data_IF_339679493015
#
_entry.id   IF_339679493015
#
_cell.length_a   1.000
_cell.length_b   1.000
_cell.length_c   1.000
_cell.angle_alpha   90.00
_cell.angle_beta   90.00
_cell.angle_gamma   90.00
#
_symmetry.space_group_name_H-M   'P 1'
#
loop_
_entity.id
_entity.type
_entity.pdbx_description
1 polymer ?
2 non-polymer ?
#
# COMPACT_ATOMS: atom_id res chain seq x y z
N UNK A 65 2.26 1.53 -29.85
CA UNK A 65 1.11 1.81 -28.99
C UNK A 65 0.05 0.73 -29.15
N UNK A 66 -0.15 -0.06 -28.10
CA UNK A 66 -1.16 -1.11 -28.09
C UNK A 66 -1.91 -1.05 -26.76
N UNK A 67 -3.20 -0.68 -26.78
CA UNK A 67 -3.89 -0.39 -25.52
C UNK A 67 -4.19 -1.61 -24.66
N UNK A 68 -4.13 -2.83 -25.20
CA UNK A 68 -4.61 -3.98 -24.45
C UNK A 68 -3.60 -4.43 -23.39
N UNK A 69 -2.36 -3.93 -23.42
CA UNK A 69 -1.36 -4.39 -22.45
C UNK A 69 -1.69 -3.85 -21.06
N UNK A 70 -1.68 -2.53 -20.91
CA UNK A 70 -1.95 -1.94 -19.60
C UNK A 70 -3.41 -2.16 -19.19
N UNK A 71 -4.33 -2.20 -20.17
CA UNK A 71 -5.73 -2.50 -19.84
C UNK A 71 -5.87 -3.93 -19.33
N UNK A 72 -5.17 -4.88 -19.94
CA UNK A 72 -5.18 -6.25 -19.45
C UNK A 72 -4.57 -6.35 -18.06
N UNK A 73 -3.49 -5.61 -17.82
CA UNK A 73 -2.90 -5.57 -16.48
C UNK A 73 -3.91 -5.03 -15.48
N UNK A 74 -4.62 -3.97 -15.85
CA UNK A 74 -5.62 -3.38 -14.96
C UNK A 74 -6.74 -4.37 -14.66
N UNK A 75 -7.20 -5.10 -15.69
CA UNK A 75 -8.26 -6.09 -15.48
C UNK A 75 -7.79 -7.24 -14.59
N UNK A 76 -6.56 -7.71 -14.82
CA UNK A 76 -6.01 -8.78 -13.99
C UNK A 76 -5.92 -8.32 -12.54
N UNK A 77 -5.48 -7.09 -12.32
CA UNK A 77 -5.48 -6.55 -10.95
C UNK A 77 -6.90 -6.52 -10.41
N UNK A 78 -7.82 -5.92 -11.19
CA UNK A 78 -9.20 -5.72 -10.75
C UNK A 78 -9.86 -7.00 -10.30
N UNK A 79 -9.52 -8.13 -10.92
CA UNK A 79 -10.10 -9.40 -10.52
C UNK A 79 -9.27 -10.07 -9.44
N UNK A 80 -8.01 -10.38 -9.76
CA UNK A 80 -7.21 -11.25 -8.91
C UNK A 80 -6.89 -10.57 -7.58
N UNK A 81 -6.50 -9.30 -7.60
CA UNK A 81 -6.17 -8.63 -6.35
C UNK A 81 -7.38 -8.51 -5.44
N UNK A 82 -8.55 -8.21 -6.01
CA UNK A 82 -9.77 -8.15 -5.23
C UNK A 82 -10.05 -9.50 -4.58
N UNK A 83 -9.98 -10.58 -5.36
CA UNK A 83 -10.27 -11.91 -4.82
C UNK A 83 -9.29 -12.29 -3.72
N UNK A 84 -8.00 -12.05 -3.96
CA UNK A 84 -6.99 -12.43 -2.98
C UNK A 84 -7.09 -11.63 -1.69
N UNK A 85 -7.28 -10.31 -1.79
CA UNK A 85 -7.39 -9.50 -0.59
C UNK A 85 -8.68 -9.82 0.16
N UNK A 86 -9.77 -10.10 -0.55
CA UNK A 86 -10.99 -10.52 0.11
C UNK A 86 -10.79 -11.83 0.86
N UNK A 87 -10.08 -12.77 0.23
CA UNK A 87 -9.79 -14.03 0.91
C UNK A 87 -8.93 -13.81 2.15
N UNK A 88 -7.93 -12.93 2.07
CA UNK A 88 -7.08 -12.66 3.21
C UNK A 88 -7.88 -12.06 4.36
N UNK A 89 -8.73 -11.07 4.05
CA UNK A 89 -9.55 -10.44 5.09
C UNK A 89 -10.52 -11.43 5.71
N UNK A 90 -11.17 -12.25 4.88
CA UNK A 90 -12.10 -13.23 5.39
C UNK A 90 -11.41 -14.24 6.30
N UNK A 91 -10.23 -14.71 5.89
CA UNK A 91 -9.51 -15.70 6.67
C UNK A 91 -9.06 -15.11 8.01
N UNK A 92 -8.57 -13.86 8.00
CA UNK A 92 -8.15 -13.23 9.24
C UNK A 92 -9.34 -13.03 10.17
N UNK A 93 -10.49 -12.59 9.62
CA UNK A 93 -11.65 -12.33 10.46
C UNK A 93 -12.20 -13.62 11.04
N UNK A 94 -12.26 -14.69 10.23
CA UNK A 94 -12.96 -15.90 10.64
C UNK A 94 -12.15 -16.70 11.66
N UNK A 95 -10.91 -17.03 11.34
CA UNK A 95 -10.12 -17.93 12.15
C UNK A 95 -9.55 -17.20 13.37
N UNK A 96 -9.87 -17.71 14.56
CA UNK A 96 -9.27 -17.18 15.78
C UNK A 96 -7.78 -17.52 15.87
N UNK A 97 -7.35 -18.55 15.13
CA UNK A 97 -5.94 -18.94 15.15
C UNK A 97 -5.05 -17.81 14.64
N UNK A 98 -5.48 -17.12 13.58
CA UNK A 98 -4.65 -16.12 12.92
C UNK A 98 -5.04 -14.70 13.28
N UNK A 99 -5.50 -14.48 14.52
CA UNK A 99 -5.80 -13.13 14.99
C UNK A 99 -4.62 -12.61 15.81
N UNK A 100 -3.57 -12.21 15.09
CA UNK A 100 -2.36 -11.68 15.68
C UNK A 100 -2.14 -10.25 15.19
N UNK A 101 -1.30 -9.51 15.91
CA UNK A 101 -1.11 -8.09 15.61
C UNK A 101 -0.58 -7.88 14.20
N UNK A 102 0.45 -8.65 13.82
CA UNK A 102 0.96 -8.55 12.46
C UNK A 102 -0.11 -8.93 11.44
N UNK A 103 -0.96 -9.89 11.79
CA UNK A 103 -2.07 -10.25 10.91
C UNK A 103 -3.12 -9.15 10.86
N UNK A 104 -3.29 -8.39 11.94
CA UNK A 104 -4.20 -7.25 11.90
C UNK A 104 -3.68 -6.17 10.96
N UNK A 105 -2.37 -5.90 11.03
CA UNK A 105 -1.78 -4.95 10.09
C UNK A 105 -1.89 -5.45 8.66
N UNK A 106 -1.71 -6.75 8.45
CA UNK A 106 -1.88 -7.34 7.13
C UNK A 106 -3.32 -7.19 6.66
N UNK A 107 -4.27 -7.31 7.60
CA UNK A 107 -5.68 -7.07 7.27
C UNK A 107 -5.90 -5.64 6.80
N UNK A 108 -5.27 -4.67 7.48
CA UNK A 108 -5.40 -3.28 7.04
C UNK A 108 -4.80 -3.09 5.65
N UNK A 109 -3.65 -3.70 5.39
CA UNK A 109 -3.02 -3.62 4.07
C UNK A 109 -3.92 -4.20 3.00
N UNK A 110 -4.52 -5.37 3.27
CA UNK A 110 -5.41 -6.01 2.32
C UNK A 110 -6.66 -5.17 2.10
N UNK A 111 -7.18 -4.54 3.15
CA UNK A 111 -8.34 -3.67 3.01
C UNK A 111 -8.03 -2.50 2.08
N UNK A 112 -6.87 -1.86 2.27
CA UNK A 112 -6.49 -0.77 1.39
C UNK A 112 -6.31 -1.24 -0.05
N UNK A 113 -5.67 -2.40 -0.23
CA UNK A 113 -5.44 -2.91 -1.59
C UNK A 113 -6.75 -3.26 -2.27
N UNK A 114 -7.70 -3.84 -1.53
CA UNK A 114 -9.00 -4.18 -2.13
C UNK A 114 -9.80 -2.92 -2.44
N UNK A 115 -9.69 -1.89 -1.60
CA UNK A 115 -10.38 -0.64 -1.89
C UNK A 115 -9.83 0.01 -3.14
N UNK A 116 -8.51 0.01 -3.31
CA UNK A 116 -7.93 0.62 -4.51
C UNK A 116 -8.19 -0.22 -5.76
N UNK A 117 -8.53 -1.50 -5.57
CA UNK A 117 -8.74 -2.37 -6.73
C UNK A 117 -10.08 -2.07 -7.41
N UNK A 118 -11.10 -1.71 -6.62
CA UNK A 118 -12.42 -1.46 -7.18
C UNK A 118 -12.42 -0.32 -8.19
N UNK A 119 -11.45 0.60 -8.08
CA UNK A 119 -11.37 1.74 -8.97
C UNK A 119 -10.56 1.45 -10.24
N UNK A 120 -10.12 0.21 -10.42
CA UNK A 120 -9.33 -0.12 -11.61
C UNK A 120 -10.09 0.10 -12.93
N UNK A 121 -11.35 -0.31 -13.08
CA UNK A 121 -12.05 0.01 -14.34
C UNK A 121 -12.17 1.50 -14.60
N UNK A 122 -12.27 2.32 -13.56
CA UNK A 122 -12.31 3.77 -13.76
C UNK A 122 -10.93 4.31 -14.12
N UNK A 123 -9.87 3.72 -13.57
CA UNK A 123 -8.51 4.16 -13.90
C UNK A 123 -8.18 3.91 -15.37
N UNK A 124 -8.59 2.77 -15.90
CA UNK A 124 -8.23 2.39 -17.26
C UNK A 124 -8.94 3.23 -18.32
N UNK A 125 -9.97 3.99 -17.95
CA UNK A 125 -10.65 4.82 -18.94
C UNK A 125 -9.78 5.99 -19.37
N UNK A 126 -9.07 6.62 -18.44
CA UNK A 126 -8.20 7.73 -18.78
C UNK A 126 -6.98 7.30 -19.60
N UNK A 127 -6.77 6.00 -19.74
CA UNK A 127 -5.73 5.47 -20.61
C UNK A 127 -6.29 4.97 -21.94
N UNK A 128 -7.50 4.42 -21.94
CA UNK A 128 -8.11 3.97 -23.18
C UNK A 128 -8.62 5.15 -24.01
N UNK A 129 -9.26 6.12 -23.36
CA UNK A 129 -9.87 7.25 -24.05
C UNK A 129 -9.24 8.59 -23.74
N UNK A 130 -8.35 8.66 -22.74
CA UNK A 130 -7.70 9.91 -22.34
C UNK A 130 -8.72 10.99 -21.98
N UNK A 131 -9.77 10.59 -21.28
CA UNK A 131 -10.78 11.52 -20.81
C UNK A 131 -11.50 10.89 -19.62
N UNK A 132 -12.20 11.74 -18.86
CA UNK A 132 -12.92 11.29 -17.67
C UNK A 132 -14.42 11.40 -17.91
N UNK A 133 -15.12 10.30 -18.19
CA UNK A 133 -16.58 10.35 -18.37
C UNK A 133 -17.41 10.00 -17.15
N UNK A 134 -16.81 9.85 -15.97
CA UNK A 134 -17.53 9.31 -14.82
C UNK A 134 -18.08 10.38 -13.87
N UNK A 135 -17.75 11.65 -14.08
CA UNK A 135 -18.37 12.72 -13.33
C UNK A 135 -17.54 13.16 -12.13
N UNK A 136 -18.01 14.26 -11.53
CA UNK A 136 -17.25 14.95 -10.49
C UNK A 136 -17.20 14.15 -9.19
N UNK A 137 -18.34 13.60 -8.76
CA UNK A 137 -18.37 12.84 -7.52
C UNK A 137 -17.50 11.59 -7.63
N UNK A 138 -17.60 10.89 -8.75
CA UNK A 138 -16.75 9.71 -8.95
C UNK A 138 -15.27 10.09 -9.03
N UNK A 139 -14.97 11.24 -9.64
CA UNK A 139 -13.58 11.71 -9.64
C UNK A 139 -13.08 11.96 -8.22
N UNK A 140 -13.91 12.61 -7.40
CA UNK A 140 -13.54 12.86 -6.00
C UNK A 140 -13.29 11.56 -5.26
N UNK A 141 -14.20 10.59 -5.42
CA UNK A 141 -14.07 9.32 -4.72
C UNK A 141 -12.81 8.59 -5.16
N UNK A 142 -12.53 8.59 -6.46
CA UNK A 142 -11.36 7.89 -6.98
C UNK A 142 -10.07 8.52 -6.47
N UNK A 143 -9.98 9.85 -6.50
CA UNK A 143 -8.78 10.52 -6.01
C UNK A 143 -8.59 10.25 -4.52
N UNK A 144 -9.68 10.33 -3.75
CA UNK A 144 -9.58 10.07 -2.32
C UNK A 144 -9.13 8.64 -2.05
N UNK A 145 -9.65 7.68 -2.81
CA UNK A 145 -9.25 6.28 -2.61
C UNK A 145 -7.77 6.10 -2.96
N UNK A 146 -7.31 6.74 -4.03
CA UNK A 146 -5.91 6.62 -4.41
C UNK A 146 -4.99 7.15 -3.31
N UNK A 147 -5.31 8.35 -2.79
CA UNK A 147 -4.46 8.92 -1.75
C UNK A 147 -4.55 8.13 -0.45
N UNK A 148 -5.75 7.63 -0.12
CA UNK A 148 -5.91 6.77 1.05
C UNK A 148 -5.04 5.54 0.93
N UNK A 149 -5.07 4.88 -0.22
CA UNK A 149 -4.24 3.69 -0.42
C UNK A 149 -2.76 4.02 -0.27
N UNK A 150 -2.32 5.10 -0.94
CA UNK A 150 -0.90 5.44 -0.91
C UNK A 150 -0.41 5.70 0.51
N UNK A 151 -1.16 6.48 1.29
CA UNK A 151 -0.70 6.81 2.62
C UNK A 151 -0.86 5.63 3.58
N UNK A 152 -2.00 4.92 3.52
CA UNK A 152 -2.26 3.85 4.45
C UNK A 152 -1.31 2.68 4.26
N UNK A 153 -0.98 2.34 3.01
CA UNK A 153 -0.07 1.23 2.77
C UNK A 153 1.29 1.47 3.42
N UNK A 154 1.87 2.65 3.20
CA UNK A 154 3.19 2.93 3.73
C UNK A 154 3.15 3.07 5.25
N UNK A 155 2.08 3.68 5.79
CA UNK A 155 1.99 3.80 7.24
C UNK A 155 1.84 2.44 7.91
N UNK A 156 1.03 1.55 7.32
CA UNK A 156 0.85 0.22 7.88
C UNK A 156 2.13 -0.60 7.77
N UNK A 157 2.88 -0.44 6.68
CA UNK A 157 4.16 -1.12 6.58
C UNK A 157 5.15 -0.60 7.60
N UNK A 158 5.16 0.71 7.85
CA UNK A 158 6.02 1.26 8.89
C UNK A 158 5.66 0.71 10.26
N UNK A 159 4.36 0.61 10.56
CA UNK A 159 3.94 0.05 11.83
C UNK A 159 4.25 -1.44 11.93
N UNK A 160 4.16 -2.17 10.81
CA UNK A 160 4.59 -3.57 10.81
C UNK A 160 6.06 -3.70 11.12
N UNK A 161 6.89 -2.83 10.52
CA UNK A 161 8.32 -2.86 10.80
C UNK A 161 8.61 -2.54 12.27
N UNK A 162 7.89 -1.55 12.81
CA UNK A 162 8.09 -1.20 14.22
C UNK A 162 7.66 -2.35 15.13
N UNK A 163 6.54 -3.00 14.81
CA UNK A 163 6.09 -4.14 15.60
C UNK A 163 7.09 -5.28 15.55
N UNK A 164 7.64 -5.57 14.37
CA UNK A 164 8.65 -6.61 14.25
C UNK A 164 9.90 -6.25 15.04
N UNK A 165 10.31 -4.98 15.00
CA UNK A 165 11.48 -4.55 15.74
C UNK A 165 11.25 -4.71 17.24
N UNK A 166 10.06 -4.35 17.73
CA UNK A 166 9.75 -4.51 19.15
C UNK A 166 9.75 -5.99 19.51
N UNK A 167 9.18 -6.84 18.66
CA UNK A 167 9.13 -8.27 18.96
C UNK A 167 10.52 -8.88 19.00
N UNK A 168 11.42 -8.42 18.13
CA UNK A 168 12.74 -9.04 18.02
C UNK A 168 13.68 -8.50 19.09
N UNK A 169 13.76 -7.17 19.23
CA UNK A 169 14.77 -6.55 20.06
C UNK A 169 14.30 -6.22 21.47
N UNK A 170 12.99 -6.12 21.70
CA UNK A 170 12.44 -5.79 23.02
C UNK A 170 11.31 -6.75 23.36
N UNK A 171 11.63 -8.03 23.60
CA UNK A 171 10.57 -9.00 23.93
C UNK A 171 9.90 -8.74 25.27
N UNK A 172 10.52 -7.98 26.17
CA UNK A 172 9.92 -7.74 27.47
C UNK A 172 8.70 -6.82 27.35
N UNK A 173 8.79 -5.81 26.48
CA UNK A 173 7.69 -4.88 26.27
C UNK A 173 6.69 -5.38 25.24
N UNK A 174 7.13 -6.24 24.33
CA UNK A 174 6.25 -6.75 23.28
C UNK A 174 5.08 -7.55 23.83
N UNK A 175 5.19 -8.08 25.05
CA UNK A 175 4.07 -8.80 25.65
C UNK A 175 2.88 -7.87 25.86
N UNK A 176 3.13 -6.68 26.40
CA UNK A 176 2.07 -5.71 26.60
C UNK A 176 1.71 -4.98 25.30
N UNK A 177 2.70 -4.70 24.46
CA UNK A 177 2.45 -3.86 23.29
C UNK A 177 1.68 -4.63 22.21
N UNK A 178 2.05 -5.88 21.97
CA UNK A 178 1.65 -6.58 20.75
C UNK A 178 0.32 -7.32 20.89
N UNK A 179 -0.59 -6.84 21.73
CA UNK A 179 -1.93 -7.41 21.77
C UNK A 179 -2.71 -7.00 20.52
N UNK A 180 -3.57 -7.89 20.01
CA UNK A 180 -4.35 -7.54 18.80
C UNK A 180 -5.24 -6.33 18.96
N UNK A 181 -5.74 -6.06 20.16
CA UNK A 181 -6.58 -4.88 20.37
C UNK A 181 -5.81 -3.60 20.08
N UNK A 182 -4.56 -3.53 20.56
CA UNK A 182 -3.71 -2.38 20.23
C UNK A 182 -3.45 -2.29 18.74
N UNK A 183 -3.33 -3.43 18.06
CA UNK A 183 -3.15 -3.41 16.61
C UNK A 183 -4.37 -2.82 15.92
N UNK A 184 -5.57 -3.19 16.37
CA UNK A 184 -6.79 -2.62 15.79
C UNK A 184 -6.86 -1.13 16.06
N UNK A 185 -6.54 -0.70 17.28
CA UNK A 185 -6.56 0.73 17.60
C UNK A 185 -5.57 1.48 16.73
N UNK A 186 -4.38 0.92 16.52
CA UNK A 186 -3.37 1.56 15.69
C UNK A 186 -3.83 1.62 14.23
N UNK A 187 -4.54 0.58 13.77
CA UNK A 187 -5.08 0.62 12.41
C UNK A 187 -6.11 1.73 12.26
N UNK A 188 -6.99 1.89 13.24
CA UNK A 188 -7.96 2.98 13.20
C UNK A 188 -7.26 4.33 13.21
N UNK A 189 -6.22 4.46 14.04
CA UNK A 189 -5.47 5.70 14.10
C UNK A 189 -4.76 6.00 12.78
N UNK A 190 -4.26 4.95 12.12
CA UNK A 190 -3.62 5.13 10.82
C UNK A 190 -4.64 5.60 9.79
N UNK A 191 -5.83 5.00 9.78
CA UNK A 191 -6.85 5.43 8.83
C UNK A 191 -7.27 6.88 9.11
N UNK A 192 -7.35 7.26 10.39
CA UNK A 192 -7.69 8.64 10.71
C UNK A 192 -6.58 9.61 10.29
N UNK A 193 -5.32 9.20 10.46
CA UNK A 193 -4.22 10.07 10.08
C UNK A 193 -4.18 10.31 8.58
N UNK A 194 -4.40 9.25 7.79
CA UNK A 194 -4.43 9.41 6.34
C UNK A 194 -5.67 10.18 5.87
N UNK A 195 -6.69 10.32 6.72
CA UNK A 195 -7.87 11.06 6.35
C UNK A 195 -7.60 12.55 6.16
N UNK A 196 -6.48 13.05 6.68
CA UNK A 196 -6.12 14.44 6.44
C UNK A 196 -5.80 14.69 4.97
N UNK A 197 -5.52 13.62 4.21
CA UNK A 197 -5.25 13.74 2.79
C UNK A 197 -6.45 13.23 2.00
N UNK A 198 -7.13 12.22 2.54
CA UNK A 198 -8.32 11.71 1.86
C UNK A 198 -9.46 12.72 1.83
N UNK A 199 -9.72 13.35 2.97
CA UNK A 199 -10.77 14.38 3.01
C UNK A 199 -10.36 15.60 2.19
N UNK A 200 -9.07 15.93 2.21
CA UNK A 200 -8.59 17.03 1.38
C UNK A 200 -8.78 16.72 -0.10
N UNK A 201 -8.55 15.48 -0.51
CA UNK A 201 -8.78 15.10 -1.89
C UNK A 201 -10.27 15.10 -2.23
N UNK A 202 -11.11 14.72 -1.27
CA UNK A 202 -12.55 14.81 -1.47
C UNK A 202 -12.97 16.25 -1.71
N UNK A 203 -12.45 17.17 -0.89
CA UNK A 203 -12.83 18.58 -1.02
C UNK A 203 -12.30 19.18 -2.31
N UNK A 204 -11.02 18.93 -2.62
CA UNK A 204 -10.35 19.58 -3.73
C UNK A 204 -10.52 18.86 -5.05
N UNK A 205 -10.76 17.55 -5.02
CA UNK A 205 -10.88 16.80 -6.26
C UNK A 205 -12.03 17.30 -7.11
N UNK A 206 -11.84 17.23 -8.42
CA UNK A 206 -12.87 17.69 -9.34
C UNK A 206 -12.44 17.49 -10.77
N UNK A 207 -13.37 17.78 -11.68
CA UNK A 207 -13.16 17.64 -13.11
C UNK A 207 -13.13 19.02 -13.74
N UNK A 208 -12.07 19.31 -14.49
CA UNK A 208 -11.95 20.57 -15.22
C UNK A 208 -11.71 20.27 -16.69
N UNK A 209 -12.47 20.91 -17.55
CA UNK A 209 -12.36 20.71 -18.99
C UNK A 209 -11.15 21.47 -19.52
N UNK A 210 -10.50 20.91 -20.53
CA UNK A 210 -9.38 21.58 -21.17
C UNK A 210 -9.90 22.51 -22.27
N UNK A 211 -9.45 23.76 -22.23
CA UNK A 211 -9.93 24.77 -23.17
C UNK A 211 -9.24 24.70 -24.52
N UNK A 212 -8.23 23.84 -24.67
CA UNK A 212 -7.50 23.72 -25.93
C UNK A 212 -7.75 22.42 -26.67
N UNK A 213 -8.20 21.37 -25.99
CA UNK A 213 -8.44 20.08 -26.62
C UNK A 213 -9.80 19.49 -26.28
N UNK A 214 -10.60 20.17 -25.43
CA UNK A 214 -11.92 19.68 -25.02
C UNK A 214 -11.81 18.28 -24.38
N UNK A 215 -10.90 18.17 -23.42
CA UNK A 215 -10.66 16.92 -22.70
C UNK A 215 -10.96 17.15 -21.23
N UNK A 216 -11.80 16.31 -20.65
CA UNK A 216 -12.11 16.39 -19.23
C UNK A 216 -11.01 15.69 -18.45
N UNK A 217 -10.47 16.36 -17.44
CA UNK A 217 -9.39 15.84 -16.64
C UNK A 217 -9.82 15.77 -15.17
N UNK A 218 -9.51 14.65 -14.53
CA UNK A 218 -9.81 14.44 -13.12
C UNK A 218 -8.52 14.63 -12.33
N UNK A 219 -8.48 15.67 -11.50
CA UNK A 219 -7.29 15.98 -10.70
C UNK A 219 -7.68 16.93 -9.59
N UNK A 220 -6.74 17.15 -8.67
CA UNK A 220 -6.97 18.08 -7.58
C UNK A 220 -7.03 19.51 -8.10
N UNK A 221 -8.01 20.26 -7.62
CA UNK A 221 -8.28 21.62 -8.11
C UNK A 221 -7.75 22.63 -7.11
N UNK A 222 -6.47 22.94 -7.22
CA UNK A 222 -5.89 24.06 -6.49
C UNK A 222 -6.37 25.37 -7.11
N UNK A 223 -6.40 26.46 -6.33
CA UNK A 223 -6.87 27.73 -6.86
C UNK A 223 -6.07 28.16 -8.08
N UNK A 224 -6.78 28.57 -9.13
CA UNK A 224 -6.12 28.95 -10.38
C UNK A 224 -5.35 30.26 -10.25
N UNK A 225 -5.54 30.98 -9.13
CA UNK A 225 -4.73 32.17 -8.89
C UNK A 225 -3.25 31.81 -8.79
N UNK A 226 -2.98 30.69 -8.11
CA UNK A 226 -1.58 30.20 -8.00
C UNK A 226 -1.50 28.85 -8.73
N UNK A 227 -2.17 27.82 -8.20
CA UNK A 227 -2.17 26.47 -8.84
C UNK A 227 -0.78 26.16 -9.37
N UNK A 228 0.27 26.58 -8.66
CA UNK A 228 1.62 26.19 -9.14
C UNK A 228 2.41 25.76 -7.92
N UNK A 229 2.74 26.72 -7.05
CA UNK A 229 3.39 26.31 -5.79
C UNK A 229 2.51 25.24 -5.17
N UNK A 230 1.18 25.38 -5.30
CA UNK A 230 0.29 24.42 -4.62
C UNK A 230 0.65 23.01 -5.08
N UNK A 231 0.72 22.81 -6.39
CA UNK A 231 1.00 21.47 -6.91
C UNK A 231 2.39 20.99 -6.53
N UNK A 232 3.39 21.86 -6.69
CA UNK A 232 4.75 21.49 -6.33
C UNK A 232 4.88 21.24 -4.84
N UNK A 233 4.27 22.09 -4.02
CA UNK A 233 4.33 21.91 -2.57
C UNK A 233 3.66 20.61 -2.15
N UNK A 234 2.50 20.30 -2.72
CA UNK A 234 1.81 19.07 -2.37
C UNK A 234 2.61 17.85 -2.81
N UNK A 235 3.21 17.89 -4.01
CA UNK A 235 4.01 16.76 -4.46
C UNK A 235 5.22 16.55 -3.56
N UNK A 236 5.90 17.64 -3.19
CA UNK A 236 7.06 17.53 -2.31
C UNK A 236 6.66 16.99 -0.94
N UNK A 237 5.55 17.49 -0.40
CA UNK A 237 5.09 17.02 0.90
C UNK A 237 4.70 15.55 0.86
N UNK A 238 4.01 15.13 -0.20
CA UNK A 238 3.66 13.72 -0.34
C UNK A 238 4.91 12.87 -0.43
N UNK A 239 5.88 13.28 -1.23
CA UNK A 239 7.13 12.55 -1.33
C UNK A 239 7.80 12.40 0.03
N UNK A 240 7.93 13.51 0.76
CA UNK A 240 8.65 13.49 2.03
C UNK A 240 7.92 12.64 3.07
N UNK A 241 6.60 12.82 3.18
CA UNK A 241 5.83 12.21 4.26
C UNK A 241 5.30 10.83 3.93
N UNK A 242 5.44 10.35 2.69
CA UNK A 242 4.98 9.03 2.34
C UNK A 242 6.08 8.13 1.76
N UNK A 243 7.24 8.69 1.41
CA UNK A 243 8.35 7.86 0.96
C UNK A 243 9.59 8.00 1.82
N UNK A 244 10.07 9.23 2.05
CA UNK A 244 11.39 9.40 2.65
C UNK A 244 11.39 8.99 4.11
N UNK A 245 10.56 9.64 4.93
CA UNK A 245 10.58 9.37 6.36
C UNK A 245 10.15 7.94 6.70
N UNK A 246 9.04 7.41 6.16
CA UNK A 246 8.71 6.00 6.48
C UNK A 246 9.77 5.01 6.04
N UNK A 247 10.40 5.23 4.88
CA UNK A 247 11.45 4.32 4.43
C UNK A 247 12.67 4.44 5.33
N UNK A 248 12.97 5.65 5.82
CA UNK A 248 14.06 5.79 6.76
C UNK A 248 13.78 5.03 8.05
N UNK A 249 12.54 5.13 8.55
CA UNK A 249 12.17 4.40 9.77
C UNK A 249 12.28 2.90 9.55
N UNK A 250 11.80 2.42 8.39
CA UNK A 250 11.86 1.00 8.08
C UNK A 250 13.31 0.54 7.99
N UNK A 251 14.16 1.35 7.35
CA UNK A 251 15.57 0.99 7.21
C UNK A 251 16.24 0.89 8.57
N UNK A 252 15.98 1.86 9.45
CA UNK A 252 16.57 1.81 10.78
C UNK A 252 16.10 0.58 11.55
N UNK A 253 14.78 0.34 11.52
CA UNK A 253 14.22 -0.78 12.26
C UNK A 253 14.79 -2.11 11.76
N UNK A 254 14.89 -2.28 10.45
CA UNK A 254 15.38 -3.54 9.91
C UNK A 254 16.89 -3.68 10.03
N UNK A 255 17.63 -2.58 10.04
CA UNK A 255 19.06 -2.65 10.34
C UNK A 255 19.28 -3.18 11.76
N UNK A 256 18.54 -2.62 12.73
CA UNK A 256 18.65 -3.11 14.09
C UNK A 256 18.18 -4.55 14.21
N UNK A 257 17.11 -4.90 13.50
CA UNK A 257 16.59 -6.27 13.52
C UNK A 257 17.61 -7.26 12.97
N UNK A 258 18.27 -6.90 11.87
CA UNK A 258 19.25 -7.79 11.27
C UNK A 258 20.47 -7.92 12.17
N UNK A 259 20.88 -6.82 12.80
CA UNK A 259 21.97 -6.90 13.77
C UNK A 259 21.62 -7.86 14.90
N UNK A 260 20.41 -7.74 15.45
CA UNK A 260 19.99 -8.63 16.52
C UNK A 260 19.95 -10.09 16.06
N UNK A 261 19.40 -10.33 14.86
CA UNK A 261 19.31 -11.69 14.35
C UNK A 261 20.69 -12.30 14.14
N UNK A 262 21.63 -11.53 13.60
CA UNK A 262 22.98 -12.04 13.41
C UNK A 262 23.66 -12.29 14.74
N UNK A 263 23.38 -11.46 15.74
CA UNK A 263 24.04 -11.62 17.04
C UNK A 263 23.68 -12.96 17.70
N UNK A 264 22.40 -13.34 17.64
CA UNK A 264 21.96 -14.55 18.34
C UNK A 264 21.76 -15.74 17.42
N UNK A 265 21.97 -15.58 16.10
CA UNK A 265 21.76 -16.69 15.17
C UNK A 265 22.67 -17.86 15.47
N UNK A 266 23.85 -17.60 16.02
CA UNK A 266 24.81 -18.67 16.28
C UNK A 266 24.28 -19.66 17.31
N UNK A 267 23.71 -19.16 18.41
CA UNK A 267 23.45 -20.03 19.56
C UNK A 267 22.07 -19.82 20.18
N UNK A 268 21.12 -19.25 19.45
CA UNK A 268 19.75 -19.18 19.95
C UNK A 268 19.12 -20.57 19.98
N UNK A 269 18.23 -20.79 20.95
CA UNK A 269 17.76 -22.15 21.18
C UNK A 269 16.29 -22.37 21.42
N UNK A 270 15.48 -21.31 21.54
CA UNK A 270 14.04 -21.48 21.73
C UNK A 270 13.42 -21.75 20.36
N UNK A 271 13.48 -23.02 19.96
CA UNK A 271 13.31 -23.38 18.55
C UNK A 271 11.99 -22.88 17.97
N UNK A 272 10.88 -23.17 18.66
CA UNK A 272 9.57 -22.83 18.10
C UNK A 272 9.39 -21.32 17.97
N UNK A 273 9.62 -20.59 19.06
CA UNK A 273 9.40 -19.16 19.04
C UNK A 273 10.42 -18.44 18.17
N UNK A 274 11.68 -18.87 18.21
CA UNK A 274 12.69 -18.27 17.36
C UNK A 274 12.37 -18.48 15.88
N UNK A 275 11.95 -19.70 15.52
CA UNK A 275 11.58 -19.98 14.15
C UNK A 275 10.40 -19.14 13.71
N UNK A 276 9.38 -19.02 14.57
CA UNK A 276 8.21 -18.21 14.22
C UNK A 276 8.58 -16.75 14.03
N UNK A 277 9.40 -16.21 14.94
CA UNK A 277 9.81 -14.81 14.83
C UNK A 277 10.60 -14.58 13.55
N UNK A 278 11.54 -15.48 13.23
CA UNK A 278 12.35 -15.32 12.04
C UNK A 278 11.55 -15.49 10.75
N UNK A 279 10.49 -16.30 10.77
CA UNK A 279 9.63 -16.43 9.60
C UNK A 279 8.75 -15.20 9.38
N UNK A 280 8.13 -14.67 10.44
CA UNK A 280 7.32 -13.46 10.25
C UNK A 280 8.18 -12.26 9.90
N UNK A 281 9.38 -12.14 10.48
CA UNK A 281 10.27 -11.05 10.09
C UNK A 281 10.62 -11.13 8.61
N UNK A 282 10.96 -12.33 8.13
CA UNK A 282 11.16 -12.61 6.72
C UNK A 282 9.99 -12.15 5.86
N UNK A 283 8.79 -12.56 6.25
CA UNK A 283 7.60 -12.22 5.46
C UNK A 283 7.39 -10.71 5.39
N UNK A 284 7.51 -10.04 6.53
CA UNK A 284 7.30 -8.59 6.55
C UNK A 284 8.38 -7.89 5.74
N UNK A 285 9.63 -8.35 5.84
CA UNK A 285 10.72 -7.75 5.08
C UNK A 285 10.49 -7.90 3.59
N UNK A 286 10.05 -9.08 3.15
CA UNK A 286 9.80 -9.29 1.72
C UNK A 286 8.65 -8.42 1.24
N UNK A 287 7.59 -8.29 2.05
CA UNK A 287 6.47 -7.43 1.66
C UNK A 287 6.92 -5.98 1.53
N UNK A 288 7.70 -5.51 2.50
CA UNK A 288 8.18 -4.13 2.47
C UNK A 288 9.09 -3.90 1.26
N UNK A 289 9.99 -4.84 0.99
CA UNK A 289 10.87 -4.72 -0.16
C UNK A 289 10.11 -4.71 -1.47
N UNK A 290 9.09 -5.56 -1.62
CA UNK A 290 8.28 -5.55 -2.84
C UNK A 290 7.56 -4.22 -2.98
N UNK A 291 7.01 -3.69 -1.88
CA UNK A 291 6.34 -2.39 -1.95
C UNK A 291 7.31 -1.29 -2.37
N UNK A 292 8.52 -1.31 -1.83
CA UNK A 292 9.49 -0.26 -2.11
C UNK A 292 9.86 -0.26 -3.59
N UNK A 293 10.10 -1.44 -4.16
CA UNK A 293 10.47 -1.49 -5.57
C UNK A 293 9.27 -1.26 -6.48
N UNK A 294 8.05 -1.51 -6.00
CA UNK A 294 6.87 -1.24 -6.82
C UNK A 294 6.51 0.25 -6.84
N UNK A 295 6.70 0.95 -5.72
CA UNK A 295 6.31 2.34 -5.62
C UNK A 295 7.47 3.32 -5.75
N UNK A 296 8.71 2.84 -5.86
CA UNK A 296 9.84 3.75 -6.02
C UNK A 296 9.82 4.48 -7.36
N UNK A 297 9.64 3.83 -8.52
CA UNK A 297 9.72 4.59 -9.79
C UNK A 297 8.71 5.72 -9.90
N UNK A 298 7.49 5.52 -9.39
CA UNK A 298 6.45 6.53 -9.59
C UNK A 298 6.75 7.78 -8.76
N UNK A 299 7.25 7.61 -7.54
CA UNK A 299 7.61 8.75 -6.71
C UNK A 299 8.71 9.58 -7.35
N UNK A 300 9.76 8.90 -7.84
CA UNK A 300 10.87 9.59 -8.47
C UNK A 300 10.41 10.28 -9.75
N UNK A 301 9.57 9.61 -10.54
CA UNK A 301 9.09 10.22 -11.78
C UNK A 301 8.25 11.45 -11.49
N UNK A 302 7.37 11.38 -10.49
CA UNK A 302 6.55 12.53 -10.14
C UNK A 302 7.41 13.68 -9.67
N UNK A 303 8.41 13.39 -8.83
CA UNK A 303 9.30 14.43 -8.34
C UNK A 303 10.08 15.08 -9.48
N UNK A 304 10.58 14.28 -10.42
CA UNK A 304 11.35 14.82 -11.54
C UNK A 304 10.45 15.67 -12.43
N UNK A 305 9.23 15.21 -12.69
CA UNK A 305 8.29 15.99 -13.49
C UNK A 305 7.96 17.31 -12.82
N UNK A 306 7.76 17.29 -11.49
CA UNK A 306 7.44 18.51 -10.77
C UNK A 306 8.62 19.49 -10.78
N UNK A 307 9.83 19.00 -10.58
CA UNK A 307 11.00 19.86 -10.50
C UNK A 307 11.60 20.14 -11.88
N UNK A 308 12.00 19.09 -12.58
CA UNK A 308 12.60 19.24 -13.89
C UNK A 308 11.59 19.45 -15.01
N UNK A 315 8.26 8.70 -25.31
CA UNK A 315 8.99 7.85 -24.38
C UNK A 315 8.69 8.24 -22.94
N UNK A 316 8.59 9.54 -22.69
CA UNK A 316 8.28 10.02 -21.35
C UNK A 316 6.90 9.55 -20.90
N UNK A 317 5.90 9.63 -21.79
CA UNK A 317 4.56 9.17 -21.44
C UNK A 317 4.54 7.66 -21.26
N UNK A 318 5.31 6.92 -22.07
CA UNK A 318 5.39 5.48 -21.89
C UNK A 318 5.98 5.11 -20.53
N UNK A 319 7.05 5.80 -20.14
CA UNK A 319 7.63 5.55 -18.82
C UNK A 319 6.66 5.94 -17.70
N UNK A 320 5.94 7.04 -17.89
CA UNK A 320 4.96 7.47 -16.90
C UNK A 320 3.89 6.39 -16.70
N UNK A 321 3.32 5.90 -17.80
CA UNK A 321 2.26 4.90 -17.67
C UNK A 321 2.80 3.56 -17.18
N UNK A 322 4.04 3.20 -17.54
CA UNK A 322 4.63 1.99 -16.98
C UNK A 322 4.80 2.12 -15.48
N UNK A 323 5.26 3.28 -15.00
CA UNK A 323 5.40 3.48 -13.55
C UNK A 323 4.05 3.41 -12.86
N UNK A 324 3.01 4.02 -13.45
CA UNK A 324 1.69 3.98 -12.86
C UNK A 324 1.18 2.55 -12.78
N UNK A 325 1.34 1.79 -13.86
CA UNK A 325 0.91 0.40 -13.87
C UNK A 325 1.66 -0.43 -12.84
N UNK A 326 2.98 -0.23 -12.74
CA UNK A 326 3.78 -0.97 -11.77
C UNK A 326 3.35 -0.65 -10.34
N UNK A 327 2.99 0.60 -10.08
CA UNK A 327 2.52 0.96 -8.75
C UNK A 327 1.23 0.24 -8.37
N UNK A 328 0.31 0.09 -9.34
CA UNK A 328 -0.98 -0.53 -9.04
C UNK A 328 -0.88 -2.04 -8.90
N UNK A 329 0.08 -2.68 -9.57
CA UNK A 329 0.20 -4.14 -9.48
C UNK A 329 0.61 -4.60 -8.10
N UNK A 330 1.10 -3.71 -7.24
CA UNK A 330 1.47 -4.11 -5.89
C UNK A 330 0.26 -4.55 -5.08
N UNK A 331 -0.93 -4.05 -5.42
CA UNK A 331 -2.13 -4.41 -4.69
C UNK A 331 -2.53 -5.86 -4.92
N UNK A 332 -2.01 -6.51 -5.96
CA UNK A 332 -2.36 -7.88 -6.28
C UNK A 332 -1.30 -8.89 -5.85
N UNK A 333 -0.07 -8.45 -5.61
CA UNK A 333 1.03 -9.36 -5.28
C UNK A 333 1.08 -9.71 -3.79
N UNK A 334 0.31 -9.02 -2.94
CA UNK A 334 0.36 -9.32 -1.51
C UNK A 334 -0.16 -10.72 -1.19
N UNK A 335 -1.30 -11.18 -1.71
CA UNK A 335 -1.72 -12.56 -1.40
C UNK A 335 -0.80 -13.62 -1.98
N UNK A 336 -0.21 -13.37 -3.15
CA UNK A 336 0.65 -14.37 -3.80
C UNK A 336 1.98 -14.41 -3.07
N UNK A 337 2.23 -13.44 -2.21
CA UNK A 337 3.37 -13.43 -1.31
C UNK A 337 3.05 -14.06 0.03
N UNK A 338 1.87 -13.81 0.57
CA UNK A 338 1.45 -14.45 1.81
C UNK A 338 1.36 -15.96 1.64
N UNK A 339 0.83 -16.41 0.49
CA UNK A 339 0.68 -17.84 0.26
C UNK A 339 2.01 -18.56 0.13
N UNK A 340 3.10 -17.84 -0.13
CA UNK A 340 4.42 -18.44 -0.29
C UNK A 340 5.33 -18.23 0.91
N UNK A 341 5.11 -17.18 1.70
CA UNK A 341 5.98 -16.87 2.82
C UNK A 341 5.41 -17.30 4.18
N UNK A 342 4.12 -17.57 4.26
CA UNK A 342 3.49 -17.95 5.52
C UNK A 342 2.82 -19.30 5.37
N UNK A 343 3.08 -20.21 6.31
CA UNK A 343 2.48 -21.54 6.27
C UNK A 343 1.02 -21.50 6.69
N UNK A 344 0.68 -20.69 7.70
CA UNK A 344 -0.69 -20.62 8.17
C UNK A 344 -1.61 -20.02 7.10
N UNK A 345 -1.15 -18.97 6.43
CA UNK A 345 -1.95 -18.38 5.35
C UNK A 345 -2.15 -19.38 4.21
N UNK A 346 -1.10 -20.13 3.86
CA UNK A 346 -1.24 -21.15 2.82
C UNK A 346 -2.22 -22.24 3.23
N UNK A 347 -2.15 -22.68 4.48
CA UNK A 347 -3.08 -23.70 4.97
C UNK A 347 -4.52 -23.19 4.93
N UNK A 348 -4.74 -21.95 5.34
CA UNK A 348 -6.09 -21.39 5.33
C UNK A 348 -6.59 -21.21 3.91
N UNK A 349 -5.73 -20.80 2.98
CA UNK A 349 -6.12 -20.68 1.58
C UNK A 349 -6.52 -22.04 1.02
N UNK A 350 -5.74 -23.08 1.34
CA UNK A 350 -6.10 -24.43 0.89
C UNK A 350 -7.42 -24.88 1.48
N UNK A 351 -7.63 -24.60 2.78
CA UNK A 351 -8.87 -25.00 3.42
C UNK A 351 -10.08 -24.30 2.81
N UNK A 352 -9.93 -23.02 2.47
CA UNK A 352 -11.03 -22.29 1.84
C UNK A 352 -11.29 -22.79 0.43
N UNK A 353 -10.23 -22.98 -0.36
CA UNK A 353 -10.41 -23.43 -1.74
C UNK A 353 -10.87 -24.88 -1.80
N UNK A 354 -10.29 -25.75 -0.98
CA UNK A 354 -10.58 -27.18 -1.00
C UNK A 354 -10.86 -27.64 0.43
N UNK A 355 -12.09 -27.43 0.92
CA UNK A 355 -12.46 -27.87 2.27
C UNK A 355 -12.58 -29.39 2.39
#
# INVERSE_FOLDING_TARGET
DYKDDDDAMESPIQIFRGDPGPTCSPSACLLPNSSSWFPNWAESDSNGSVGSEDQQLESAHISPAIPVIITAVYSVVFVVGLVGNSLVMFVIIRYTKMKTATNIYIFNLALADALVTTTMPFQSAVYLMNSWPFGDVLCKIVISIDYYNMFTSIFTLTMMSVDRYIAVCHPVKALDFRTPLKAKIINICIWLLASSVGISAIVLGGTKVREDVDVIECSLQFPDDEYSWWDLFMKICVFVFAFVIPVLIIIVCYTLMILRLKSVRLLSGSREKDRNLRRITKLVLVVVAVFIICWTPIHIFILVEALGSTSHSTAALSSYYFCIALGYTNSSLNPVLYAFLDENFKRCFRDFCFPIKMRMERQSTNRVRNTVQDPASMRDVGGMNKPV
#
